data_IF_555832939800
#
_entry.id   IF_555832939800
#
_cell.length_a   1.000
_cell.length_b   1.000
_cell.length_c   1.000
_cell.angle_alpha   90.00
_cell.angle_beta   90.00
_cell.angle_gamma   90.00
#
_symmetry.space_group_name_H-M   'P 1'
#
loop_
_entity.id
_entity.type
_entity.pdbx_description
1 polymer ?
#
# COMPACT_ATOMS: atom_id res chain seq x y z
N UNK A 1 -30.89 -18.85 -11.92
CA UNK A 1 -31.95 -18.55 -11.82
C UNK A 1 -32.98 -17.42 -11.88
N UNK A 2 -33.54 -18.09 -13.40
CA UNK A 2 -33.95 -16.99 -14.22
C UNK A 2 -35.35 -16.69 -13.64
N UNK A 3 -36.29 -17.58 -12.76
CA UNK A 3 -37.41 -17.26 -12.33
C UNK A 3 -36.78 -16.28 -10.66
N UNK A 4 -36.08 -16.15 -10.20
CA UNK A 4 -36.25 -14.96 -9.41
C UNK A 4 -35.37 -13.50 -10.46
N UNK A 5 -35.14 -13.50 -11.26
CA UNK A 5 -35.11 -12.34 -11.99
C UNK A 5 -36.04 -11.82 -12.74
N UNK A 6 -37.29 -12.93 -12.87
CA UNK A 6 -38.73 -12.23 -13.98
C UNK A 6 -39.52 -12.26 -12.58
N UNK A 7 -39.59 -12.96 -11.45
CA UNK A 7 -40.22 -12.46 -10.26
C UNK A 7 -39.96 -11.35 -9.50
N UNK A 8 -38.45 -10.31 -9.71
CA UNK A 8 -38.11 -9.50 -9.45
C UNK A 8 -38.76 -8.05 -10.04
N UNK A 9 -38.76 -8.28 -11.34
CA UNK A 9 -39.11 -7.74 -12.37
C UNK A 9 -40.04 -7.44 -12.58
N UNK A 10 -41.47 -8.58 -11.71
CA UNK A 10 -43.04 -8.23 -11.59
C UNK A 10 -42.96 -7.70 -10.71
N UNK A 11 -42.56 -7.85 -9.37
CA UNK A 11 -42.64 -6.88 -7.66
C UNK A 11 -41.98 -5.85 -7.99
N UNK A 12 -41.35 -5.22 -8.94
CA UNK A 12 -40.83 -3.73 -9.67
C UNK A 12 -42.16 -3.23 -10.07
N UNK A 13 -42.33 -3.79 -11.50
CA UNK A 13 -43.42 -3.59 -11.93
C UNK A 13 -44.62 -3.22 -11.66
N UNK A 14 -44.95 -4.46 -10.66
CA UNK A 14 -46.45 -3.86 -9.52
C UNK A 14 -46.44 -2.89 -8.80
N UNK A 15 -45.09 -2.93 -8.00
CA UNK A 15 -44.71 -1.87 -7.33
C UNK A 15 -44.56 0.12 -8.29
N UNK A 16 -44.76 0.13 -9.09
CA UNK A 16 -44.82 1.16 -9.52
C UNK A 16 -46.33 1.65 -10.06
N UNK A 17 -47.31 0.80 -9.97
CA UNK A 17 -48.72 1.21 -9.48
C UNK A 17 -49.27 1.37 -8.04
N UNK A 18 -48.32 1.02 -7.31
CA UNK A 18 -48.81 1.17 -6.06
C UNK A 18 -48.57 2.74 -5.19
N UNK A 19 -49.30 2.96 -4.17
CA UNK A 19 -48.99 4.03 -3.37
C UNK A 19 -47.59 3.79 -2.59
N UNK A 20 -47.06 4.78 -1.98
CA UNK A 20 -45.34 4.57 -1.41
C UNK A 20 -45.81 3.60 -0.33
N UNK A 21 -46.94 3.54 0.51
CA UNK A 21 -47.21 2.95 1.58
C UNK A 21 -47.52 1.58 1.60
N UNK A 22 -48.17 1.07 0.04
CA UNK A 22 -48.47 -0.07 -0.18
C UNK A 22 -47.63 -1.17 -1.39
N UNK A 23 -45.85 -0.40 -1.18
CA UNK A 23 -44.71 -1.52 -1.50
C UNK A 23 -44.75 -2.18 -0.80
N UNK A 24 -44.89 -3.45 -1.75
CA UNK A 24 -44.05 -4.71 -0.49
C UNK A 24 -42.53 -4.47 -0.48
N UNK A 25 -41.72 -4.00 0.55
CA UNK A 25 -40.48 -4.04 0.57
C UNK A 25 -40.07 -5.18 -0.14
N UNK A 26 -39.04 -5.59 -0.79
CA UNK A 26 -38.44 -6.80 -1.36
C UNK A 26 -36.96 -6.85 -1.70
N UNK A 27 -36.00 -7.70 -1.33
CA UNK A 27 -34.65 -7.83 -1.26
C UNK A 27 -34.07 -8.98 -1.94
N UNK A 28 -33.41 -8.62 -3.01
CA UNK A 28 -33.06 -9.61 -3.82
C UNK A 28 -31.77 -9.90 -3.28
N UNK A 29 -31.88 -11.21 -2.54
CA UNK A 29 -30.34 -11.89 -1.88
C UNK A 29 -28.96 -12.04 -3.46
N UNK A 30 -29.74 -12.42 -4.82
CA UNK A 30 -28.69 -12.38 -6.01
C UNK A 30 -28.22 -11.33 -6.14
N UNK A 31 -29.11 -9.73 -5.64
CA UNK A 31 -28.72 -8.95 -6.46
C UNK A 31 -26.63 -8.93 -5.55
N UNK A 32 -26.69 -9.08 -3.95
CA UNK A 32 -25.85 -9.21 -3.64
C UNK A 32 -24.65 -9.76 -3.90
N UNK A 33 -24.97 -11.45 -4.93
CA UNK A 33 -23.96 -12.18 -5.77
C UNK A 33 -23.16 -11.34 -6.60
N UNK A 34 -23.37 -10.19 -6.91
CA UNK A 34 -22.88 -9.75 -7.96
C UNK A 34 -21.32 -9.88 -7.85
N UNK A 35 -21.41 -8.77 -6.72
CA UNK A 35 -19.73 -9.16 -6.26
C UNK A 35 -18.93 -10.27 -5.96
N UNK A 36 -19.77 -11.42 -6.33
CA UNK A 36 -19.45 -12.92 -5.76
C UNK A 36 -19.28 -13.39 -7.23
N UNK A 37 -19.55 -13.34 -8.17
CA UNK A 37 -19.27 -13.34 -9.82
C UNK A 37 -17.95 -13.28 -9.71
N UNK A 38 -16.79 -14.21 -10.51
CA UNK A 38 -15.24 -14.69 -11.06
C UNK A 38 -15.10 -13.08 -11.54
N UNK A 39 -16.21 -12.81 -12.92
CA UNK A 39 -16.09 -12.02 -13.73
C UNK A 39 -16.01 -10.53 -13.14
N UNK A 40 -16.50 -10.32 -12.41
CA UNK A 40 -16.35 -9.38 -11.10
C UNK A 40 -15.74 -8.83 -10.38
N UNK A 41 -15.14 -10.29 -9.38
CA UNK A 41 -14.02 -10.06 -9.19
C UNK A 41 -12.65 -10.38 -10.00
N UNK A 42 -12.61 -11.09 -11.10
CA UNK A 42 -11.13 -10.49 -11.95
C UNK A 42 -11.53 -8.89 -12.22
N UNK A 43 -12.72 -8.50 -12.66
CA UNK A 43 -12.70 -6.70 -12.78
C UNK A 43 -11.96 -6.04 -11.73
N UNK A 44 -12.71 -6.14 -10.65
CA UNK A 44 -11.96 -5.68 -9.10
C UNK A 44 -10.37 -5.82 -9.02
N UNK A 45 -9.82 -6.75 -9.62
CA UNK A 45 -8.45 -7.08 -9.24
C UNK A 45 -7.92 -6.29 -9.97
N UNK A 46 -7.78 -5.83 -11.18
CA UNK A 46 -7.27 -5.00 -11.65
C UNK A 46 -7.70 -3.92 -11.37
N UNK A 47 -8.65 -3.38 -11.02
CA UNK A 47 -8.71 -1.96 -10.92
C UNK A 47 -7.97 -1.46 -9.29
N UNK A 48 -7.78 -2.81 -8.42
CA UNK A 48 -7.45 -2.30 -7.10
C UNK A 48 -5.85 -2.40 -7.63
N UNK A 49 -5.48 -3.19 -8.32
CA UNK A 49 -3.67 -3.17 -8.90
C UNK A 49 -3.57 -1.69 -9.24
N UNK A 50 -4.20 -1.30 -10.13
CA UNK A 50 -4.15 0.33 -10.51
C UNK A 50 -4.51 1.45 -9.38
N UNK A 51 -4.94 1.19 -8.40
CA UNK A 51 -5.02 1.92 -6.80
C UNK A 51 -3.52 1.72 -6.02
N UNK A 52 -3.50 0.10 -5.98
CA UNK A 52 -2.40 -0.08 -5.30
C UNK A 52 -1.83 -1.43 -5.92
N UNK A 53 -0.73 -0.81 -6.46
CA UNK A 53 0.52 -1.73 -7.07
C UNK A 53 1.04 -3.28 -6.47
N UNK A 54 1.30 -2.74 -5.41
CA UNK A 54 1.49 -4.00 -4.41
C UNK A 54 0.14 -5.12 -3.60
N UNK A 55 -0.86 -4.64 -4.31
CA UNK A 55 -1.64 -5.90 -3.95
C UNK A 55 -1.59 -7.23 -4.60
N UNK A 56 -0.60 -8.04 -3.49
CA UNK A 56 -0.36 -9.30 -4.18
C UNK A 56 -1.39 -10.72 -4.54
N UNK A 57 -2.53 -10.05 -3.36
CA UNK A 57 -4.02 -11.18 -3.94
C UNK A 57 -4.01 -10.59 -5.11
N UNK A 58 -4.50 -9.43 -5.39
CA UNK A 58 -5.36 -9.13 -6.74
C UNK A 58 -4.21 -9.85 -7.90
N UNK A 59 -2.95 -9.30 -7.91
CA UNK A 59 -1.81 -9.75 -8.66
C UNK A 59 -2.42 -11.48 -8.87
N UNK A 60 -2.08 -12.07 -7.96
CA UNK A 60 -1.76 -13.81 -8.24
C UNK A 60 -3.14 -13.72 -8.69
N UNK A 61 -4.51 -12.88 -7.99
CA UNK A 61 -5.49 -13.75 -9.14
C UNK A 61 -5.69 -13.29 -10.48
N UNK A 62 -5.18 -12.15 -10.87
CA UNK A 62 -5.02 -11.97 -12.40
C UNK A 62 -4.22 -13.29 -13.32
N UNK A 63 -2.87 -13.30 -12.47
CA UNK A 63 -1.87 -14.23 -13.23
C UNK A 63 -2.34 -15.65 -12.85
N UNK A 64 -3.46 -16.03 -12.10
CA UNK A 64 -4.06 -17.53 -12.19
C UNK A 64 -4.68 -17.86 -13.48
N UNK A 65 -5.63 -16.73 -13.88
CA UNK A 65 -6.92 -15.86 -14.38
C UNK A 65 -6.14 -16.02 -16.09
N UNK A 66 -5.27 -15.01 -16.13
CA UNK A 66 -4.86 -14.42 -17.70
C UNK A 66 -3.52 -14.53 -17.61
N UNK A 67 -2.78 -15.19 -16.67
CA UNK A 67 -1.43 -15.24 -16.96
C UNK A 67 -0.72 -16.33 -18.04
N UNK A 68 0.12 -15.48 -18.91
CA UNK A 68 0.21 -16.53 -19.96
C UNK A 68 1.62 -17.37 -19.30
N UNK A 69 2.23 -18.59 -19.75
CA UNK A 69 3.18 -19.23 -18.88
C UNK A 69 3.75 -18.72 -17.93
N UNK A 70 3.06 -18.49 -16.92
CA UNK A 70 2.81 -18.49 -15.53
C UNK A 70 1.90 -19.49 -14.40
N UNK A 71 1.91 -20.62 -14.88
CA UNK A 71 1.39 -21.42 -14.09
C UNK A 71 1.69 -21.45 -12.32
N UNK A 72 0.68 -22.24 -11.50
CA UNK A 72 0.64 -22.31 -10.17
C UNK A 72 2.02 -22.82 -9.71
N UNK A 73 2.83 -23.48 -10.64
CA UNK A 73 3.78 -24.06 -9.74
C UNK A 73 4.88 -22.81 -9.76
N UNK A 74 5.03 -21.95 -10.72
CA UNK A 74 5.74 -21.04 -10.95
C UNK A 74 5.42 -20.00 -9.54
N UNK A 75 3.90 -19.49 -9.32
CA UNK A 75 3.60 -18.67 -8.36
C UNK A 75 3.61 -18.95 -6.88
N UNK A 76 3.81 -20.25 -6.90
CA UNK A 76 4.22 -20.67 -5.53
C UNK A 76 6.26 -21.09 -5.78
N UNK A 77 6.86 -20.95 -6.64
CA UNK A 77 8.35 -20.93 -6.02
C UNK A 77 8.15 -19.66 -6.20
N UNK A 78 7.91 -18.08 -6.73
CA UNK A 78 7.91 -16.87 -6.32
C UNK A 78 6.92 -16.65 -4.77
N UNK A 79 6.18 -16.96 -4.23
CA UNK A 79 5.76 -16.98 -2.89
C UNK A 79 6.31 -18.07 -1.99
N UNK A 80 7.80 -18.69 -2.01
CA UNK A 80 8.16 -19.30 -1.43
C UNK A 80 8.26 -18.46 -0.03
N UNK A 81 8.85 -18.95 1.02
CA UNK A 81 9.14 -18.64 2.21
C UNK A 81 10.67 -17.89 2.17
N UNK A 82 11.58 -17.98 1.78
CA UNK A 82 12.59 -18.12 1.22
C UNK A 82 13.13 -16.59 0.65
N UNK A 83 12.33 -16.53 -0.40
CA UNK A 83 11.56 -15.13 -1.31
C UNK A 83 10.83 -13.82 -0.47
N UNK A 84 10.30 -14.31 0.94
CA UNK A 84 9.42 -13.77 1.66
C UNK A 84 10.60 -13.02 2.91
N UNK A 85 11.22 -13.86 3.21
CA UNK A 85 12.45 -13.49 3.97
C UNK A 85 13.88 -12.72 3.13
N UNK A 86 13.94 -12.48 2.11
CA UNK A 86 14.84 -11.50 1.21
C UNK A 86 14.16 -10.35 1.33
N UNK A 87 12.41 -10.09 1.36
CA UNK A 87 11.58 -8.63 0.91
C UNK A 87 11.18 -8.74 -0.23
N UNK A 88 11.14 -10.03 -0.89
CA UNK A 88 10.82 -9.66 -1.96
C UNK A 88 9.50 -10.57 -2.50
N UNK A 89 8.67 -9.79 -3.19
CA UNK A 89 7.17 -9.37 -3.63
C UNK A 89 6.53 -9.69 -4.52
N UNK A 90 5.45 -11.02 -5.00
CA UNK A 90 5.33 -11.45 -6.36
C UNK A 90 4.46 -10.09 -7.04
N UNK A 91 4.50 -8.98 -6.22
CA UNK A 91 4.20 -7.48 -7.28
C UNK A 91 5.16 -7.24 -7.87
N UNK A 92 6.49 -7.28 -7.20
CA UNK A 92 7.53 -6.55 -7.94
C UNK A 92 8.01 -6.85 -9.07
N UNK A 93 7.60 -8.37 -9.28
CA UNK A 93 8.00 -8.21 -10.87
C UNK A 93 6.47 -7.86 -11.88
N UNK A 94 6.00 -6.23 -11.32
CA UNK A 94 5.12 -5.29 -12.01
C UNK A 94 6.20 -4.27 -12.05
N UNK A 95 7.23 -4.49 -11.43
CA UNK A 95 7.98 -2.80 -11.65
C UNK A 95 8.82 -3.65 -13.07
N UNK A 96 8.92 -2.52 -14.02
CA UNK A 96 9.77 -2.08 -15.39
C UNK A 96 11.19 -2.66 -15.06
N UNK A 97 11.79 -2.28 -14.26
CA UNK A 97 13.67 -2.55 -14.16
C UNK A 97 13.73 -4.05 -13.69
N UNK A 98 12.65 -4.45 -12.86
CA UNK A 98 12.79 -5.70 -12.24
C UNK A 98 12.48 -6.71 -13.39
N UNK A 99 11.69 -6.50 -14.60
CA UNK A 99 11.46 -7.04 -15.33
C UNK A 99 12.22 -7.21 -16.51
N UNK A 100 13.04 -6.15 -16.73
CA UNK A 100 14.04 -5.84 -17.96
C UNK A 100 15.54 -6.48 -17.14
N UNK A 101 15.51 -6.51 -16.50
CA UNK A 101 16.97 -7.15 -15.72
C UNK A 101 17.19 -8.68 -15.37
N UNK A 102 15.41 -9.01 -14.87
CA UNK A 102 15.18 -10.33 -13.96
C UNK A 102 15.26 -10.35 -12.55
N UNK A 103 15.87 -9.07 -11.99
CA UNK A 103 16.09 -9.09 -10.97
C UNK A 103 15.56 -8.06 -10.45
N UNK A 104 14.36 -8.36 -9.31
CA UNK A 104 13.89 -7.16 -8.65
C UNK A 104 14.78 -6.64 -8.09
N UNK A 105 16.13 -6.32 -7.42
CA UNK A 105 17.02 -5.72 -6.68
C UNK A 105 17.88 -5.10 -7.32
N UNK A 106 18.10 -5.25 -8.97
CA UNK A 106 18.73 -4.70 -9.58
C UNK A 106 19.13 -2.98 -9.35
N UNK A 107 17.63 -2.04 -9.61
CA UNK A 107 17.97 -1.04 -9.38
C UNK A 107 19.10 -0.11 -7.44
N UNK A 108 18.30 -1.51 -6.57
CA UNK A 108 18.90 -1.26 -5.27
C UNK A 108 20.32 -1.42 -5.38
N UNK A 109 20.71 -2.88 -5.99
CA UNK A 109 22.22 -2.85 -5.95
C UNK A 109 23.00 -1.90 -6.76
N UNK A 110 22.68 -1.64 -8.13
CA UNK A 110 23.09 -0.06 -8.49
C UNK A 110 23.60 1.01 -8.11
N UNK A 111 22.21 1.45 -6.65
CA UNK A 111 22.67 2.49 -6.21
C UNK A 111 22.82 2.24 -5.25
N UNK A 112 23.20 1.20 -4.58
CA UNK A 112 24.64 0.95 -3.57
C UNK A 112 25.92 1.12 -3.89
N UNK A 113 26.05 0.38 -5.29
CA UNK A 113 27.12 0.20 -5.84
C UNK A 113 27.31 2.00 -5.80
N UNK A 114 26.96 2.85 -6.45
CA UNK A 114 26.69 4.17 -6.87
C UNK A 114 26.58 5.57 -5.66
N UNK A 115 26.50 4.70 -4.48
CA UNK A 115 25.99 5.08 -2.89
C UNK A 115 24.90 6.00 -3.00
N UNK A 116 24.44 5.70 -3.86
CA UNK A 116 22.63 6.93 -4.06
C UNK A 116 21.96 5.82 -3.28
N UNK A 117 21.74 5.80 -2.03
CA UNK A 117 20.86 5.01 -0.81
C UNK A 117 20.74 5.47 0.12
N UNK A 118 19.55 5.92 0.49
CA UNK A 118 19.15 6.85 1.87
C UNK A 118 18.01 5.55 2.35
N UNK A 119 18.84 5.45 3.22
CA UNK A 119 17.76 4.76 4.29
C UNK A 119 17.15 5.54 5.85
N UNK A 120 15.75 5.49 5.63
CA UNK A 120 14.98 6.55 6.49
C UNK A 120 14.04 5.69 7.35
N UNK A 121 13.67 6.34 8.32
CA UNK A 121 12.98 5.84 9.20
C UNK A 121 11.65 6.92 9.61
N UNK A 122 10.71 6.81 10.09
CA UNK A 122 9.60 8.00 10.95
C UNK A 122 9.07 7.38 12.01
N UNK A 123 8.89 8.45 12.88
CA UNK A 123 7.81 8.32 14.07
C UNK A 123 6.59 9.01 13.87
N UNK A 124 5.23 8.82 14.62
CA UNK A 124 4.23 9.05 14.23
C UNK A 124 3.36 9.14 15.58
N UNK A 125 2.28 9.82 15.86
CA UNK A 125 1.75 9.85 16.64
C UNK A 125 0.62 8.69 17.21
N UNK A 126 0.92 8.40 15.82
CA UNK A 126 0.11 6.47 15.89
C UNK A 126 0.43 6.04 14.64
N UNK A 127 -0.68 4.70 14.41
CA UNK A 127 -0.38 3.92 13.71
C UNK A 127 -1.56 4.19 12.29
N UNK A 128 -2.50 5.06 12.25
CA UNK A 128 -3.66 5.50 10.84
C UNK A 128 -2.80 6.38 10.44
N UNK A 129 -2.51 6.38 9.08
CA UNK A 129 -2.01 7.62 8.25
C UNK A 129 -2.91 7.87 7.68
N UNK A 130 -4.08 8.36 7.92
CA UNK A 130 -5.10 9.03 7.73
C UNK A 130 -5.46 9.84 8.51
N UNK A 131 -5.03 9.29 10.28
CA UNK A 131 -5.08 10.47 11.45
C UNK A 131 -3.74 10.88 12.31
N UNK A 132 -2.78 9.98 12.31
CA UNK A 132 -1.72 10.68 12.76
C UNK A 132 -1.19 11.01 12.20
N UNK A 133 0.35 11.67 12.74
CA UNK A 133 0.98 12.49 11.93
C UNK A 133 2.46 12.55 11.90
N UNK A 134 3.56 12.71 11.30
CA UNK A 134 4.69 12.26 11.52
C UNK A 134 5.37 13.30 12.28
N UNK A 135 6.07 13.34 13.20
CA UNK A 135 6.88 13.98 14.62
C UNK A 135 7.96 13.72 14.70
N UNK A 136 9.04 12.51 13.70
CA UNK A 136 10.13 13.08 13.61
C UNK A 136 10.48 11.86 12.11
N UNK A 137 11.43 12.39 11.68
CA UNK A 137 12.05 11.48 10.11
C UNK A 137 13.91 11.50 10.87
N UNK A 138 13.87 10.56 10.23
CA UNK A 138 15.41 10.32 10.14
C UNK A 138 15.58 9.51 9.27
N UNK A 139 17.34 9.58 8.44
CA UNK A 139 17.61 9.24 7.22
C UNK A 139 19.35 9.20 7.14
N UNK A 140 19.62 8.15 6.68
CA UNK A 140 21.20 7.79 6.28
C UNK A 140 21.39 7.43 5.04
N UNK A 141 22.63 8.59 4.49
CA UNK A 141 22.99 8.07 3.53
C UNK A 141 23.96 7.05 3.55
N UNK A 142 24.00 5.85 3.02
CA UNK A 142 24.94 4.86 2.98
C UNK A 142 26.14 5.11 2.27
N UNK A 143 27.43 4.70 2.50
CA UNK A 143 28.68 4.46 1.60
C UNK A 143 28.61 2.67 1.15
N UNK A 144 28.98 2.59 0.51
CA UNK A 144 29.76 1.17 -0.36
C UNK A 144 30.22 0.22 1.23
N UNK A 145 30.92 0.77 2.25
CA UNK A 145 30.72 -0.10 3.56
C UNK A 145 29.75 -0.11 4.26
N UNK A 146 28.43 -0.08 3.74
CA UNK A 146 27.24 0.08 4.66
C UNK A 146 27.56 0.95 6.00
N UNK A 147 28.29 2.18 6.08
CA UNK A 147 28.39 2.72 7.15
C UNK A 147 27.18 4.18 6.81
N UNK A 148 27.11 5.25 7.42
CA UNK A 148 26.38 6.50 7.01
C UNK A 148 27.87 7.41 6.60
N UNK A 149 27.06 8.25 5.76
CA UNK A 149 28.06 8.84 5.05
C UNK A 149 27.30 10.29 5.56
N UNK A 150 26.35 10.74 5.72
CA UNK A 150 25.51 11.46 6.01
C UNK A 150 24.17 11.08 6.60
N UNK A 151 24.32 11.93 7.43
CA UNK A 151 22.53 11.64 8.57
C UNK A 151 21.57 12.90 7.95
N UNK A 152 20.48 12.81 8.54
CA UNK A 152 19.43 13.64 9.24
C UNK A 152 18.63 13.39 9.80
N UNK A 153 18.22 14.48 10.73
CA UNK A 153 17.34 13.89 11.80
C UNK A 153 16.47 14.92 12.15
N UNK A 154 15.74 14.79 12.23
CA UNK A 154 14.27 16.12 12.32
C UNK A 154 13.12 15.93 13.44
N UNK A 155 13.13 16.79 14.04
CA UNK A 155 11.72 16.62 14.78
C UNK A 155 10.09 17.31 14.08
N UNK A 156 9.34 16.73 14.03
CA UNK A 156 8.15 17.53 13.22
C UNK A 156 7.45 18.65 14.44
N UNK A 157 6.59 19.95 14.40
CA UNK A 157 5.66 19.94 15.37
C UNK A 157 4.64 18.73 14.99
N UNK A 158 3.58 18.23 15.44
CA UNK A 158 2.10 18.04 15.70
C UNK A 158 1.18 18.77 16.29
N UNK A 159 -0.13 19.13 15.78
CA UNK A 159 -1.00 19.67 16.29
C UNK A 159 -2.45 18.05 17.04
N UNK A 160 -1.51 17.41 17.30
CA UNK A 160 -2.08 15.96 17.82
C UNK A 160 -1.16 15.15 18.78
N UNK A 161 -1.67 15.14 20.29
CA UNK A 161 -0.52 15.02 21.13
C UNK A 161 -0.15 13.42 20.83
N UNK A 162 1.04 13.01 21.12
CA UNK A 162 1.66 11.78 20.84
C UNK A 162 0.87 10.71 21.67
N UNK A 163 0.31 10.84 23.03
CA UNK A 163 -0.49 10.18 23.80
C UNK A 163 0.53 8.61 24.33
N UNK A 164 0.15 7.34 23.59
CA UNK A 164 0.59 6.25 23.80
C UNK A 164 1.94 6.06 23.28
N UNK A 165 2.10 6.58 21.92
CA UNK A 165 3.02 6.50 21.16
C UNK A 165 4.01 6.43 22.16
N UNK A 166 4.06 7.61 22.69
CA UNK A 166 5.36 8.01 23.60
C UNK A 166 6.01 7.05 24.24
N UNK A 167 5.34 5.89 24.52
CA UNK A 167 5.82 4.36 24.96
C UNK A 167 6.91 3.75 24.13
N UNK A 168 6.77 3.25 22.60
CA UNK A 168 7.63 3.47 21.85
C UNK A 168 8.95 4.09 21.43
N UNK A 169 8.61 5.45 20.90
CA UNK A 169 9.55 6.61 20.83
C UNK A 169 10.19 7.04 21.68
N UNK A 170 9.90 7.58 22.59
CA UNK A 170 10.33 8.60 23.73
C UNK A 170 10.19 9.96 23.48
N UNK A 171 9.53 10.19 22.60
CA UNK A 171 9.31 11.98 21.92
C UNK A 171 8.10 12.12 22.85
N UNK A 172 8.07 13.32 23.21
CA UNK A 172 7.33 13.94 24.21
C UNK A 172 6.46 15.01 23.33
N UNK A 173 5.33 15.67 23.59
CA UNK A 173 4.47 16.85 23.38
C UNK A 173 5.67 17.94 23.47
N UNK A 174 6.64 17.90 24.46
CA UNK A 174 6.89 18.90 25.15
C UNK A 174 8.17 19.08 24.23
N UNK A 175 8.80 18.25 24.07
CA UNK A 175 9.78 18.61 23.16
C UNK A 175 9.85 18.92 21.51
N UNK A 176 8.35 18.52 20.97
CA UNK A 176 7.84 18.67 19.96
C UNK A 176 7.54 20.13 19.69
N UNK A 177 7.25 20.69 21.02
CA UNK A 177 6.82 22.41 20.91
C UNK A 177 8.20 22.87 21.04
N UNK A 178 9.24 22.68 21.52
CA UNK A 178 10.33 23.09 21.82
C UNK A 178 10.95 22.99 20.63
N UNK A 179 11.04 21.86 20.05
CA UNK A 179 12.32 21.70 19.51
C UNK A 179 11.80 21.16 17.56
N UNK A 180 10.58 20.69 17.75
CA UNK A 180 9.82 20.52 16.50
C UNK A 180 9.53 21.84 15.49
N UNK A 181 10.12 21.44 14.04
CA UNK A 181 9.87 22.58 13.10
C UNK A 181 8.44 22.28 12.69
N UNK A 182 8.48 23.18 11.20
CA UNK A 182 7.14 22.97 10.74
C UNK A 182 7.17 21.97 8.90
N UNK A 183 6.46 21.16 9.03
CA UNK A 183 6.28 19.99 8.57
C UNK A 183 6.34 20.04 7.09
N UNK A 184 6.13 21.16 6.50
CA UNK A 184 6.39 21.05 5.37
C UNK A 184 8.15 21.55 4.75
N UNK A 185 8.31 21.95 5.77
CA UNK A 185 9.92 22.63 5.82
C UNK A 185 10.79 21.42 6.04
N UNK A 186 10.60 20.64 6.94
CA UNK A 186 11.21 18.97 7.67
C UNK A 186 11.07 18.70 6.12
N UNK A 187 9.93 18.24 5.25
CA UNK A 187 9.73 17.70 4.20
C UNK A 187 10.33 17.76 2.80
N UNK A 188 10.80 19.20 2.83
CA UNK A 188 11.47 19.87 2.15
C UNK A 188 12.84 19.57 1.90
N UNK A 189 13.25 19.75 3.14
CA UNK A 189 15.08 19.51 3.73
C UNK A 189 15.31 18.16 3.05
N UNK A 190 13.90 17.07 3.59
CA UNK A 190 14.36 15.48 3.71
C UNK A 190 14.40 15.61 2.00
N UNK A 191 13.27 15.87 1.35
CA UNK A 191 13.85 15.49 -0.15
C UNK A 191 14.45 16.45 -1.03
N UNK A 192 15.34 17.14 -0.54
CA UNK A 192 16.90 17.79 -0.69
C UNK A 192 18.00 16.82 -0.28
N UNK A 193 17.82 16.23 0.90
CA UNK A 193 18.68 15.13 1.40
C UNK A 193 18.48 13.90 0.33
N UNK A 194 17.42 13.73 0.24
CA UNK A 194 17.31 12.13 -0.42
C UNK A 194 17.37 12.20 -2.01
N UNK A 195 17.97 13.61 -2.75
CA UNK A 195 17.88 13.82 -3.64
C UNK A 195 18.71 12.81 -4.79
N UNK A 196 17.82 11.85 -6.07
CA UNK A 196 18.59 11.79 -6.55
C UNK A 196 19.19 9.91 -5.95
N UNK A 197 18.39 9.55 -5.08
CA UNK A 197 18.67 8.35 -3.89
C UNK A 197 17.29 7.45 -4.30
N UNK A 198 17.89 6.05 -3.96
CA UNK A 198 17.08 4.96 -4.06
C UNK A 198 16.75 5.28 -2.26
N UNK A 199 14.99 5.59 -2.21
CA UNK A 199 14.83 4.99 -0.47
C UNK A 199 14.40 4.05 -0.36
N UNK A 200 15.16 3.74 0.81
CA UNK A 200 15.40 2.32 1.52
C UNK A 200 14.35 2.72 3.38
N UNK A 201 12.98 2.30 3.40
CA UNK A 201 12.52 2.20 4.57
C UNK A 201 11.81 0.65 4.97
N UNK A 202 11.82 0.60 6.03
CA UNK A 202 10.92 -0.52 6.92
C UNK A 202 9.21 -0.27 7.66
N UNK A 203 8.81 -0.70 6.85
CA UNK A 203 7.32 -0.68 7.36
C UNK A 203 7.05 -2.21 8.32
#
# INVERSE_FOLDING_TARGET
>A
NRYNKDLSLYFRNLGCHLAEGERLPFMLLDELKFFRRQEVKDALAFLRLVVNPHDAASFVRILNRFGRGIGPGTIRKISHESYRRAGIRITDYLDEDARRTGDPFAVLVEAFEAEDIVVFDVEATGVDPTRDEIIQIAGLRLGRDGKAKAEFKRLLKARRSVGDSYKVHKISDALLQQEGQEPEEVLREFCAFAAGSVIVGHN
#
